data_IF_701545058207
#
_entry.id   IF_701545058207
#
_cell.length_a   1.000
_cell.length_b   1.000
_cell.length_c   1.000
_cell.angle_alpha   90.00
_cell.angle_beta   90.00
_cell.angle_gamma   90.00
#
_symmetry.space_group_name_H-M   'P 1'
#
loop_
_entity.id
_entity.type
_entity.pdbx_description
1 polymer ?
#
# COMPACT_ATOMS: atom_id res chain seq x y z
N UNK A 1 12.17 -6.69 22.56
CA UNK A 1 10.87 -6.67 21.26
C UNK A 1 10.10 -6.73 22.20
N UNK A 2 8.73 -6.04 22.79
CA UNK A 2 8.11 -6.20 23.45
C UNK A 2 6.41 -5.67 22.32
N UNK A 3 5.45 -6.57 21.98
CA UNK A 3 4.46 -6.05 21.59
C UNK A 3 3.41 -6.33 22.69
N UNK A 4 2.43 -5.34 22.92
CA UNK A 4 1.49 -5.85 23.87
C UNK A 4 0.50 -4.63 23.25
N UNK A 5 -0.49 -5.23 23.48
CA UNK A 5 -2.34 -4.53 23.22
C UNK A 5 -3.00 -3.81 24.11
N UNK A 6 -2.87 -2.56 24.10
CA UNK A 6 -3.35 -1.43 25.14
C UNK A 6 -4.47 -0.65 24.85
N UNK A 7 -5.83 -1.19 25.33
CA UNK A 7 -6.50 -0.76 24.90
C UNK A 7 -7.24 -1.53 23.71
N UNK A 8 -7.44 -0.26 22.58
CA UNK A 8 -7.79 -0.31 21.50
C UNK A 8 -6.28 -0.10 20.21
N UNK A 9 -5.12 0.05 21.09
CA UNK A 9 -4.20 0.10 20.25
C UNK A 9 -3.13 -0.99 20.82
N UNK A 10 -2.09 -1.09 19.39
CA UNK A 10 -1.07 -1.65 19.43
C UNK A 10 0.36 -1.21 19.61
N UNK A 11 1.10 -1.59 20.92
CA UNK A 11 1.92 -0.81 21.36
C UNK A 11 3.09 -1.82 20.88
N UNK A 12 4.31 -1.30 20.39
CA UNK A 12 5.40 -2.06 19.46
C UNK A 12 6.72 -1.53 20.23
N UNK A 13 7.01 -1.86 21.57
CA UNK A 13 8.76 -1.45 21.88
C UNK A 13 9.80 -1.83 21.54
N UNK A 14 10.30 -0.95 20.52
CA UNK A 14 11.75 -1.43 19.79
C UNK A 14 12.84 -0.92 20.38
N UNK A 15 14.13 -1.51 20.39
CA UNK A 15 15.66 -0.58 21.16
C UNK A 15 15.86 0.20 19.91
N UNK A 16 15.72 1.45 20.04
CA UNK A 16 16.42 3.06 19.29
C UNK A 16 17.68 2.54 18.76
N UNK A 17 18.37 2.28 19.83
CA UNK A 17 19.97 1.78 19.05
C UNK A 17 20.59 0.98 18.14
N UNK A 18 19.68 -0.06 17.96
CA UNK A 18 19.78 -0.69 17.28
C UNK A 18 19.11 -1.34 16.05
N UNK A 19 17.77 -0.31 15.43
CA UNK A 19 17.09 -0.01 14.49
C UNK A 19 17.06 0.82 13.86
N UNK A 20 17.13 1.53 12.73
CA UNK A 20 17.23 2.24 11.91
C UNK A 20 15.73 2.89 11.73
N UNK A 21 15.51 4.08 11.95
CA UNK A 21 13.92 4.73 12.01
C UNK A 21 13.72 4.67 10.65
N UNK A 22 14.12 4.60 9.63
CA UNK A 22 13.75 4.37 8.03
C UNK A 22 13.15 3.12 7.58
N UNK A 23 13.49 1.96 8.41
CA UNK A 23 13.51 0.95 8.48
C UNK A 23 12.14 0.57 9.11
N UNK A 24 11.71 1.51 10.59
CA UNK A 24 10.42 1.86 11.13
C UNK A 24 9.72 2.30 10.39
N UNK A 25 9.33 3.52 9.80
CA UNK A 25 8.86 4.00 8.87
C UNK A 25 8.57 3.74 7.75
N UNK A 26 8.95 2.16 7.20
CA UNK A 26 8.96 1.91 6.08
C UNK A 26 7.60 0.80 6.53
N UNK A 27 7.76 0.29 7.69
CA UNK A 27 7.06 -0.91 8.63
C UNK A 27 5.49 -0.23 8.95
N UNK A 28 5.82 1.17 9.05
CA UNK A 28 4.65 2.10 9.65
C UNK A 28 4.27 2.44 8.70
N UNK A 29 4.71 2.68 7.41
CA UNK A 29 3.36 2.78 5.92
C UNK A 29 2.99 1.51 5.34
N UNK A 30 3.16 0.04 6.00
CA UNK A 30 2.49 -0.83 5.64
C UNK A 30 1.17 -1.09 6.61
N UNK A 31 1.42 -1.38 7.44
CA UNK A 31 0.01 -0.85 8.59
C UNK A 31 -0.65 0.14 8.35
N UNK A 32 -0.60 1.58 7.74
CA UNK A 32 -1.37 2.20 7.03
C UNK A 32 -2.09 2.01 5.82
N UNK A 33 -1.17 1.32 5.21
CA UNK A 33 -1.99 0.50 4.13
C UNK A 33 -3.02 -1.13 4.47
N UNK A 34 -2.81 -1.29 5.00
CA UNK A 34 -3.36 -2.41 6.02
C UNK A 34 -4.82 -1.72 6.55
N UNK A 35 -4.44 -0.61 7.22
CA UNK A 35 -5.61 -0.07 7.50
C UNK A 35 -6.27 0.67 6.71
N UNK A 36 -5.77 1.49 5.47
CA UNK A 36 -6.61 2.14 4.19
C UNK A 36 -6.66 1.26 3.66
N UNK A 37 -6.73 -0.06 3.39
CA UNK A 37 -7.69 -1.10 2.48
C UNK A 37 -8.55 -1.77 3.61
N UNK A 38 -8.51 -1.76 4.77
CA UNK A 38 -9.36 -2.31 5.47
C UNK A 38 -10.32 -1.50 5.83
N UNK A 39 -10.36 -0.12 5.57
CA UNK A 39 -11.32 0.84 5.19
C UNK A 39 -12.02 0.82 3.84
N UNK A 40 -10.60 0.22 2.84
CA UNK A 40 -11.56 0.40 1.62
C UNK A 40 -11.89 -0.88 1.03
N UNK A 41 -13.48 -0.68 0.93
CA UNK A 41 -14.54 -1.76 0.01
C UNK A 41 -14.07 -2.14 -1.56
N UNK A 42 -12.65 -1.51 -2.27
CA UNK A 42 -11.88 -1.73 -3.39
C UNK A 42 -12.32 -3.13 -3.31
N UNK A 43 -12.50 -4.18 -4.03
CA UNK A 43 -12.51 -5.44 -4.39
C UNK A 43 -11.18 -5.27 -5.82
N UNK A 44 -11.10 -6.27 -5.24
CA UNK A 44 -9.42 -6.57 -6.33
C UNK A 44 -10.04 -6.91 -7.75
N UNK A 45 -11.52 -6.55 -8.17
CA UNK A 45 -11.82 -6.56 -9.78
C UNK A 45 -11.77 -4.94 -9.95
N UNK A 46 -12.34 -4.35 -8.73
CA UNK A 46 -12.24 -2.83 -8.82
C UNK A 46 -10.75 -2.55 -9.38
N UNK A 47 -10.14 -2.98 -8.78
CA UNK A 47 -8.81 -2.48 -8.96
C UNK A 47 -8.09 -2.98 -10.15
N UNK A 48 -8.32 -4.01 -10.68
CA UNK A 48 -8.20 -5.04 -12.25
C UNK A 48 -8.76 -3.96 -13.20
N UNK A 49 -10.16 -3.73 -12.77
CA UNK A 49 -10.96 -2.85 -14.02
C UNK A 49 -10.60 -1.63 -13.86
N UNK A 50 -10.11 -0.85 -13.11
CA UNK A 50 -8.94 0.72 -13.07
C UNK A 50 -7.98 0.37 -13.85
N UNK A 51 -7.69 -0.50 -14.02
CA UNK A 51 -5.64 -0.78 -14.56
C UNK A 51 -6.27 -1.10 -15.76
N UNK A 52 -7.27 -2.09 -16.22
CA UNK A 52 -7.52 -2.19 -17.72
C UNK A 52 -8.09 -0.96 -18.63
N UNK A 53 -8.81 -0.02 -17.81
CA UNK A 53 -9.22 1.32 -18.25
C UNK A 53 -7.61 2.28 -18.66
N UNK A 54 -7.16 2.10 -17.65
CA UNK A 54 -6.10 3.11 -17.94
C UNK A 54 -5.38 2.53 -18.90
N UNK A 55 -5.02 1.09 -19.32
CA UNK A 55 -4.10 0.32 -20.45
C UNK A 55 -4.73 0.83 -21.50
N UNK A 56 -6.02 0.59 -21.24
CA UNK A 56 -7.07 0.74 -22.50
C UNK A 56 -6.98 2.22 -23.25
N UNK A 57 -7.09 2.66 -22.47
CA UNK A 57 -7.01 4.62 -22.34
C UNK A 57 -5.85 4.84 -23.17
N UNK A 58 -4.25 4.94 -22.32
CA UNK A 58 -3.19 4.89 -23.16
C UNK A 58 -2.95 3.75 -24.22
N UNK A 59 -3.11 2.83 -24.69
CA UNK A 59 -3.00 2.28 -25.67
C UNK A 59 -3.82 2.96 -27.09
N UNK A 60 -5.21 3.46 -26.78
CA UNK A 60 -5.63 4.06 -27.65
C UNK A 60 -5.52 5.17 -28.37
N UNK A 61 -4.68 6.07 -27.43
CA UNK A 61 -4.03 7.36 -27.24
C UNK A 61 -2.84 7.07 -28.02
N UNK A 62 -1.60 6.26 -28.11
CA UNK A 62 -0.26 6.20 -28.19
C UNK A 62 0.01 5.19 -28.96
N UNK A 63 -0.98 4.12 -29.39
CA UNK A 63 -1.19 2.89 -30.64
C UNK A 63 -0.30 3.41 -31.87
N UNK A 64 -0.29 4.83 -32.09
CA UNK A 64 0.39 5.61 -33.29
C UNK A 64 1.50 5.71 -33.38
N UNK A 65 2.05 5.17 -32.04
CA UNK A 65 3.58 5.37 -31.96
C UNK A 65 4.28 3.62 -32.24
N UNK A 66 3.57 2.72 -32.33
CA UNK A 66 3.76 1.11 -32.08
C UNK A 66 3.46 0.57 -33.00
N UNK A 67 2.47 1.23 -34.10
CA UNK A 67 1.62 0.57 -35.10
C UNK A 67 2.18 1.33 -36.23
N UNK A 68 2.76 0.67 -37.36
CA UNK A 68 3.05 1.73 -38.70
C UNK A 68 2.12 2.01 -39.78
#
# INVERSE_FOLDING_TARGET
MVIERQNNEIVIRLNSSLIDMEEVQKFVNYFRFLESNASNQGTEEQATELAREVDTKWWKENKHRFIP
#
